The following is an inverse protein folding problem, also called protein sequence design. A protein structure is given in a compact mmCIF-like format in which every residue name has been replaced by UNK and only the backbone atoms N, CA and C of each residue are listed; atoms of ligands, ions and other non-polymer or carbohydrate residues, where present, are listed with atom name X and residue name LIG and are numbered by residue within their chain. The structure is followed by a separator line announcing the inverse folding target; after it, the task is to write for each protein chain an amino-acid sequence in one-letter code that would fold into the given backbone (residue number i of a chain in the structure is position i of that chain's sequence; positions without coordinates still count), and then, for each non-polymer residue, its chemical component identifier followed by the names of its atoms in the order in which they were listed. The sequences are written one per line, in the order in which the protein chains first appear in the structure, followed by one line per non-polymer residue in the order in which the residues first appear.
data_IF_083064003539
#
_entry.id   IF_083064003539
#
_cell.length_a   1.000
_cell.length_b   1.000
_cell.length_c   1.000
_cell.angle_alpha   90.00
_cell.angle_beta   90.00
_cell.angle_gamma   90.00
#
_symmetry.space_group_name_H-M   'P 1'
#
loop_
_entity.id
_entity.type
_entity.pdbx_description
1 polymer ?
#
# COMPACT_ATOMS: atom_id res chain seq x y z
N UNK A 1 25.96 1.29 38.39
CA UNK A 1 24.65 1.52 38.04
C UNK A 1 24.34 2.76 37.33
N UNK A 2 23.96 3.50 37.51
CA UNK A 2 24.05 4.49 36.84
C UNK A 2 24.04 4.91 35.58
N UNK A 3 25.03 4.90 34.93
CA UNK A 3 25.91 4.51 33.65
C UNK A 3 25.10 4.06 32.59
N UNK A 4 24.87 2.69 33.21
CA UNK A 4 24.51 1.47 32.75
C UNK A 4 23.21 1.64 32.63
N UNK A 5 22.39 2.21 33.52
CA UNK A 5 20.91 2.37 33.18
C UNK A 5 20.62 3.02 32.42
N UNK A 6 21.35 4.67 32.28
CA UNK A 6 21.29 5.29 31.35
C UNK A 6 21.46 5.03 30.08
N UNK A 7 22.58 4.08 29.90
CA UNK A 7 22.68 3.82 28.37
C UNK A 7 21.51 2.61 27.95
N UNK A 8 21.06 2.24 28.69
CA UNK A 8 20.31 0.79 28.64
C UNK A 8 18.97 1.67 27.96
N UNK A 9 17.91 2.70 29.36
CA UNK A 9 17.20 3.47 28.51
C UNK A 9 17.52 4.22 27.35
N UNK A 10 18.42 4.73 27.09
CA UNK A 10 18.76 5.25 25.75
C UNK A 10 18.62 4.46 24.47
N UNK A 11 19.41 3.31 24.75
CA UNK A 11 19.53 2.43 23.79
C UNK A 11 17.52 1.74 23.52
N UNK A 12 17.45 1.57 24.42
CA UNK A 12 15.53 1.04 24.15
C UNK A 12 14.50 2.12 23.69
N UNK A 13 15.43 3.58 24.20
CA UNK A 13 14.58 4.18 23.11
C UNK A 13 14.67 4.39 21.58
N UNK A 14 16.00 4.25 21.37
CA UNK A 14 16.12 4.58 19.78
C UNK A 14 15.89 3.26 19.02
N UNK A 15 16.21 1.49 19.42
CA UNK A 15 15.45 0.55 19.35
C UNK A 15 13.48 0.84 19.15
N UNK A 16 13.17 1.39 20.19
CA UNK A 16 11.70 1.12 19.59
C UNK A 16 11.05 2.62 18.84
N UNK A 17 12.21 3.76 18.85
CA UNK A 17 11.39 4.58 17.62
C UNK A 17 12.27 4.11 15.84
N UNK A 18 12.89 3.35 15.95
CA UNK A 18 13.17 2.78 14.60
C UNK A 18 12.19 1.70 14.58
N UNK A 19 11.57 0.76 15.51
CA UNK A 19 10.86 -0.03 15.41
C UNK A 19 8.96 0.61 14.67
N UNK A 20 9.15 1.92 15.34
CA UNK A 20 7.85 2.96 15.36
C UNK A 20 7.84 3.28 13.85
N UNK A 21 9.26 3.73 13.55
CA UNK A 21 9.41 4.44 11.90
C UNK A 21 9.28 3.70 11.13
N UNK A 22 9.60 2.10 10.73
CA UNK A 22 9.13 1.42 10.16
C UNK A 22 7.77 1.09 10.29
N UNK A 23 6.95 0.95 11.15
CA UNK A 23 5.50 0.75 11.17
C UNK A 23 4.91 1.89 10.81
N UNK A 24 5.19 3.19 11.23
CA UNK A 24 4.68 3.95 10.94
C UNK A 24 4.62 3.94 8.88
N UNK A 25 5.75 4.37 8.72
CA UNK A 25 6.07 4.22 7.08
C UNK A 25 5.16 2.79 6.67
N UNK A 26 4.89 1.94 7.00
CA UNK A 26 3.72 0.88 6.10
C UNK A 26 2.55 1.63 6.76
N UNK A 27 2.34 1.96 8.02
CA UNK A 27 0.94 2.33 8.08
C UNK A 27 0.64 3.66 6.58
N UNK A 28 1.27 4.09 6.69
CA UNK A 28 0.77 5.68 5.69
C UNK A 28 1.15 5.16 4.35
N UNK A 29 2.21 4.75 4.05
CA UNK A 29 2.01 4.32 2.84
C UNK A 29 0.90 3.29 2.34
N UNK A 30 0.34 2.36 3.41
CA UNK A 30 -0.89 1.66 3.32
C UNK A 30 -2.29 2.59 2.73
N UNK A 31 -2.17 3.87 3.58
CA UNK A 31 -2.88 5.16 3.75
C UNK A 31 -3.14 5.49 2.50
N UNK A 32 -1.89 6.37 2.21
CA UNK A 32 -1.72 6.51 0.84
C UNK A 32 -2.03 5.90 -0.66
N UNK A 33 -1.82 4.56 -0.42
CA UNK A 33 -2.55 3.43 -1.51
C UNK A 33 -4.11 3.68 -1.91
N UNK A 34 -4.81 3.73 -0.30
CA UNK A 34 -5.65 3.48 -0.49
C UNK A 34 -6.46 4.76 -0.50
N UNK A 35 -5.88 6.43 0.10
CA UNK A 35 -6.51 7.11 -0.40
C UNK A 35 -6.35 7.46 -1.64
N UNK A 36 -5.25 7.11 -2.64
CA UNK A 36 -5.68 7.29 -4.29
C UNK A 36 -5.82 6.19 -4.70
N UNK A 37 -6.67 5.22 -4.54
CA UNK A 37 -7.49 4.25 -4.55
C UNK A 37 -8.95 5.16 -4.85
N UNK A 38 -9.22 5.46 -3.15
CA UNK A 38 -10.61 6.15 -3.48
C UNK A 38 -10.71 7.21 -4.77
N UNK A 39 -9.81 7.93 -4.49
CA UNK A 39 -10.21 9.40 -5.62
C UNK A 39 -9.96 8.47 -7.31
N UNK A 40 -9.14 7.86 -7.42
CA UNK A 40 -9.90 7.04 -8.74
C UNK A 40 -10.71 6.00 -9.00
N UNK A 41 -11.32 5.27 -7.81
CA UNK A 41 -12.15 4.20 -8.13
C UNK A 41 -12.87 4.61 -7.13
N UNK A 42 -13.83 5.31 -6.73
CA UNK A 42 -15.04 5.42 -5.48
C UNK A 42 -15.51 4.78 -5.06
N UNK A 43 -16.41 3.62 -6.14
CA UNK A 43 -17.16 2.64 -5.49
C UNK A 43 -16.61 1.33 -5.51
N UNK A 44 -15.30 1.18 -5.90
CA UNK A 44 -14.69 0.18 -5.52
C UNK A 44 -13.49 0.13 -4.26
N UNK A 45 -14.10 -0.85 -3.33
CA UNK A 45 -13.50 -1.04 -2.03
C UNK A 45 -11.95 -1.60 -2.32
N UNK A 46 -10.81 -1.04 -1.60
CA UNK A 46 -9.58 -1.64 -2.13
C UNK A 46 -9.67 -2.89 -1.36
N UNK A 47 -9.79 -2.73 -0.87
CA UNK A 47 -9.65 -4.67 0.43
C UNK A 47 -10.09 -5.63 -0.58
N UNK A 48 -11.34 -5.85 -1.01
CA UNK A 48 -11.65 -6.69 -2.38
C UNK A 48 -10.75 -6.56 -4.05
N UNK A 49 -10.91 -4.86 -4.19
CA UNK A 49 -10.62 -5.39 -5.55
C UNK A 49 -9.11 -4.81 -5.54
N UNK A 50 -8.59 -4.45 -4.76
CA UNK A 50 -6.77 -4.20 -5.28
C UNK A 50 -5.95 -5.66 -4.88
N UNK A 51 -6.35 -6.76 -5.22
CA UNK A 51 -5.79 -7.92 -5.28
C UNK A 51 -6.11 -8.36 -6.98
N UNK A 52 -7.59 -8.23 -7.12
CA UNK A 52 -7.97 -8.46 -8.37
C UNK A 52 -7.09 -7.04 -9.30
N UNK A 53 -7.56 -6.12 -8.87
CA UNK A 53 -6.42 -5.04 -9.94
C UNK A 53 -5.05 -5.14 -10.45
N UNK A 54 -4.53 -5.63 -8.89
CA UNK A 54 -3.33 -6.34 -9.00
C UNK A 54 -2.60 -7.26 -10.04
N UNK A 55 -3.79 -8.57 -10.34
CA UNK A 55 -3.47 -9.23 -11.17
C UNK A 55 -3.81 -8.96 -12.64
N UNK A 56 -5.05 -7.94 -12.54
CA UNK A 56 -5.06 -7.36 -14.28
C UNK A 56 -4.10 -6.50 -14.27
N UNK A 57 -3.65 -5.67 -13.71
CA UNK A 57 -2.22 -4.87 -13.87
C UNK A 57 -0.94 -6.03 -14.28
N UNK A 58 -0.66 -6.52 -13.86
CA UNK A 58 0.30 -8.31 -14.28
C UNK A 58 -0.14 -8.52 -15.91
N UNK A 59 -1.42 -8.90 -15.48
CA UNK A 59 -1.98 -9.25 -17.01
C UNK A 59 -1.85 -8.29 -17.82
N UNK A 60 -2.36 -7.02 -18.12
CA UNK A 60 -2.21 -6.04 -18.53
C UNK A 60 -0.53 -5.86 -19.02
N UNK A 61 0.25 -5.77 -17.88
CA UNK A 61 1.67 -5.54 -18.42
C UNK A 61 2.62 -6.40 -19.26
N UNK A 62 1.95 -8.04 -18.96
CA UNK A 62 1.97 -9.19 -20.21
C UNK A 62 1.98 -8.84 -21.35
N UNK A 63 0.62 -8.06 -21.48
CA UNK A 63 -0.04 -8.29 -23.27
C UNK A 63 0.14 -6.82 -23.36
N UNK A 64 1.71 -5.92 -23.05
CA UNK A 64 2.61 -4.63 -23.32
C UNK A 64 0.83 -3.15 -23.55
N UNK A 65 0.13 -3.51 -22.81
CA UNK A 65 -1.15 -2.17 -22.65
C UNK A 65 -0.67 -0.74 -22.24
N UNK A 66 -0.88 -0.12 -23.44
CA UNK A 66 -0.51 1.45 -22.13
C UNK A 66 -1.24 1.94 -21.19
N UNK A 67 -0.51 2.32 -20.57
CA UNK A 67 -0.69 2.58 -18.87
C UNK A 67 -2.06 3.59 -19.09
N UNK A 68 -2.22 4.02 -20.23
CA UNK A 68 -3.50 5.10 -20.54
C UNK A 68 -5.07 4.25 -20.42
N UNK A 69 -4.44 2.81 -21.39
CA UNK A 69 -6.14 2.46 -21.22
C UNK A 69 -6.37 1.12 -20.04
N UNK A 70 -5.21 1.33 -19.34
CA UNK A 70 -5.06 -0.11 -18.07
C UNK A 70 -6.30 0.56 -16.91
N UNK A 71 -6.54 1.97 -17.05
CA UNK A 71 -8.09 1.86 -15.71
C UNK A 71 -8.98 1.73 -16.34
N UNK A 72 -9.12 1.66 -18.16
CA UNK A 72 -10.13 1.14 -18.37
C UNK A 72 -10.38 0.40 -18.73
N UNK A 73 -9.63 -0.82 -19.08
CA UNK A 73 -9.46 -2.28 -19.34
C UNK A 73 -9.86 -3.15 -17.37
N UNK A 74 -9.33 -2.11 -16.57
CA UNK A 74 -9.10 -2.85 -15.13
C UNK A 74 -11.04 -2.58 -14.69
N UNK A 75 -11.70 -1.35 -15.42
CA UNK A 75 -12.62 -1.10 -15.10
C UNK A 75 -14.34 -1.73 -15.69
N UNK A 76 -13.62 -2.01 -17.27
CA UNK A 76 -14.42 -3.26 -18.10
C UNK A 76 -14.55 -4.21 -17.61
N UNK A 77 -13.54 -5.12 -17.32
CA UNK A 77 -13.39 -6.27 -16.57
C UNK A 77 -14.29 -6.00 -15.23
N UNK A 78 -14.13 -5.40 -14.26
CA UNK A 78 -14.80 -5.59 -13.41
C UNK A 78 -16.68 -5.48 -13.52
N UNK A 79 -16.56 -4.56 -14.48
CA UNK A 79 -18.14 -4.18 -14.95
C UNK A 79 -18.52 -5.18 -14.94
N UNK A 80 -17.79 -5.87 -16.18
CA UNK A 80 -17.98 -7.50 -17.24
C UNK A 80 -18.11 -8.84 -16.14
N UNK A 81 -17.76 -8.81 -15.37
CA UNK A 81 -17.36 -9.77 -14.25
C UNK A 81 -18.71 -9.93 -13.14
N UNK A 82 -19.46 -9.33 -13.53
CA UNK A 82 -20.51 -9.03 -12.74
C UNK A 82 -21.89 -9.69 -13.38
#
# INVERSE_FOLDING_TARGET
ISIISAVAVTACVFISYDIFKVYARKMISKKLIQKAWALHFPYFSYEKYSIMAGNFYKEALKEEIPKANLEQYVLEKIIHSK
#
